data_IF_272241439863
#
_entry.id   IF_272241439863
#
_cell.length_a   1.000
_cell.length_b   1.000
_cell.length_c   1.000
_cell.angle_alpha   90.00
_cell.angle_beta   90.00
_cell.angle_gamma   90.00
#
_symmetry.space_group_name_H-M   'P 1'
#
loop_
_entity.id
_entity.type
_entity.pdbx_description
1 polymer ?
#
# COMPACT_ATOMS: atom_id res chain seq x y z
N UNK A 1 -18.69 -28.19 12.34
CA UNK A 1 -18.77 -26.34 11.15
C UNK A 1 -17.86 -27.37 9.30
N UNK A 2 -18.91 -27.22 8.62
CA UNK A 2 -18.65 -27.69 7.12
C UNK A 2 -18.15 -26.44 6.68
N UNK A 3 -16.38 -26.08 6.37
CA UNK A 3 -15.70 -24.78 5.73
C UNK A 3 -17.02 -24.38 4.77
N UNK A 4 -17.00 -23.44 4.39
CA UNK A 4 -17.90 -22.52 3.80
C UNK A 4 -16.72 -22.43 2.92
N UNK A 5 -17.28 -22.85 0.86
CA UNK A 5 -16.78 -22.57 0.22
C UNK A 5 -16.00 -21.70 -0.37
N UNK A 6 -16.29 -20.85 0.09
CA UNK A 6 -15.45 -19.49 0.00
C UNK A 6 -14.48 -19.48 0.89
N UNK A 7 -14.28 -20.04 2.15
CA UNK A 7 -13.39 -20.16 3.11
C UNK A 7 -12.24 -21.10 2.70
N UNK A 8 -12.86 -21.73 2.24
CA UNK A 8 -12.04 -22.86 1.94
C UNK A 8 -10.87 -22.40 0.64
N UNK A 9 -11.45 -21.69 -0.27
CA UNK A 9 -10.33 -20.65 -1.19
C UNK A 9 -9.38 -19.66 -0.68
N UNK A 10 -9.62 -19.46 0.46
CA UNK A 10 -9.10 -18.31 1.04
C UNK A 10 -7.92 -19.21 1.78
N UNK A 11 -8.48 -19.67 2.68
CA UNK A 11 -7.80 -20.25 3.77
C UNK A 11 -7.36 -22.15 3.34
N UNK A 12 -7.00 -23.00 2.07
CA UNK A 12 -7.05 -24.07 2.16
C UNK A 12 -6.71 -24.73 2.91
N UNK A 13 -5.64 -24.57 3.90
CA UNK A 13 -4.58 -25.37 4.24
C UNK A 13 -5.51 -25.21 6.51
N UNK A 14 -6.47 -24.19 6.09
CA UNK A 14 -7.31 -23.86 7.30
C UNK A 14 -6.62 -23.16 8.47
N UNK A 15 -5.29 -22.63 7.99
CA UNK A 15 -4.67 -21.86 9.02
C UNK A 15 -5.24 -20.67 9.66
N UNK A 16 -6.11 -19.51 8.79
CA UNK A 16 -6.98 -18.85 9.77
C UNK A 16 -8.04 -19.12 10.46
N UNK A 17 -8.62 -20.62 10.51
CA UNK A 17 -9.75 -21.28 10.80
C UNK A 17 -9.36 -21.13 12.29
N UNK A 18 -8.09 -21.83 12.18
CA UNK A 18 -7.45 -22.63 13.76
C UNK A 18 -7.16 -21.12 14.59
N UNK A 19 -7.02 -19.56 14.15
CA UNK A 19 -6.51 -18.97 14.91
C UNK A 19 -7.67 -18.47 16.05
N UNK A 20 -7.29 -17.89 17.26
CA UNK A 20 -7.98 -17.03 17.76
C UNK A 20 -8.46 -16.00 17.21
N UNK A 21 -9.35 -15.38 17.59
CA UNK A 21 -9.73 -13.80 16.85
C UNK A 21 -8.54 -12.75 17.56
N UNK A 22 -7.88 -12.97 18.32
CA UNK A 22 -6.83 -12.10 18.33
C UNK A 22 -5.64 -12.34 17.99
N UNK A 23 -5.36 -13.47 17.53
CA UNK A 23 -4.24 -13.86 16.16
C UNK A 23 -4.57 -13.29 15.33
N UNK A 24 -5.86 -13.35 14.47
CA UNK A 24 -6.15 -13.13 13.02
C UNK A 24 -6.15 -11.36 13.29
N UNK A 25 -6.83 -10.68 13.97
CA UNK A 25 -6.59 -9.22 13.91
C UNK A 25 -4.82 -9.11 14.19
N UNK A 26 -4.27 -9.64 14.96
CA UNK A 26 -2.54 -9.27 14.99
C UNK A 26 -2.27 -9.51 13.79
N UNK A 27 -2.44 -10.59 12.69
CA UNK A 27 -2.09 -11.12 11.63
C UNK A 27 -2.37 -9.91 10.36
N UNK A 28 -3.62 -9.27 10.46
CA UNK A 28 -4.55 -8.48 9.73
C UNK A 28 -3.38 -6.96 9.92
N UNK A 29 -3.08 -6.68 11.04
CA UNK A 29 -1.92 -5.54 11.47
C UNK A 29 -0.90 -5.85 10.86
N UNK A 30 -0.49 -7.12 10.69
CA UNK A 30 1.31 -7.14 10.55
C UNK A 30 1.25 -7.25 9.32
N UNK A 31 0.39 -7.90 8.04
CA UNK A 31 0.39 -8.09 7.31
C UNK A 31 -0.05 -6.54 6.15
N UNK A 32 -0.87 -5.50 6.95
CA UNK A 32 -0.95 -4.18 6.45
C UNK A 32 0.11 -3.48 6.91
N UNK A 33 0.70 -3.49 7.58
CA UNK A 33 2.25 -2.48 8.06
C UNK A 33 2.88 -3.12 7.00
N UNK A 34 3.63 -4.48 6.70
CA UNK A 34 4.26 -4.34 5.64
C UNK A 34 4.22 -4.37 4.36
N UNK A 35 2.60 -4.33 4.15
CA UNK A 35 2.14 -3.53 2.88
C UNK A 35 2.66 -1.92 2.69
N UNK A 36 2.08 -1.23 3.51
CA UNK A 36 2.80 -0.02 3.70
C UNK A 36 3.94 0.01 3.37
N UNK A 37 5.15 -0.25 4.19
CA UNK A 37 6.56 -0.33 4.23
C UNK A 37 6.78 -0.21 3.16
N UNK A 38 6.09 -1.56 2.29
CA UNK A 38 6.46 -1.54 0.90
C UNK A 38 6.53 -0.82 0.02
N UNK A 39 5.54 -0.70 0.21
CA UNK A 39 4.75 0.67 -0.91
C UNK A 39 5.74 1.84 -0.75
N UNK A 40 5.64 2.11 0.64
CA UNK A 40 6.80 3.52 0.93
C UNK A 40 8.18 2.97 0.29
N UNK A 41 8.79 2.11 0.93
CA UNK A 41 9.85 2.13 0.32
C UNK A 41 9.90 1.99 -0.84
N UNK A 42 9.29 1.18 -1.90
CA UNK A 42 9.03 1.01 -3.19
C UNK A 42 9.14 2.89 -3.88
N UNK A 43 7.94 3.66 -3.50
CA UNK A 43 7.83 4.79 -4.00
C UNK A 43 9.19 5.86 -3.41
N UNK A 44 9.77 5.77 -2.40
CA UNK A 44 11.12 6.39 -2.43
C UNK A 44 12.21 5.67 -3.18
N UNK A 45 12.28 4.59 -3.22
CA UNK A 45 13.28 3.75 -4.82
C UNK A 45 12.55 4.46 -6.05
N UNK A 46 11.29 4.77 -6.28
CA UNK A 46 11.22 5.73 -7.47
C UNK A 46 11.77 6.89 -7.73
N UNK A 47 11.59 7.78 -6.64
CA UNK A 47 11.83 9.14 -6.34
C UNK A 47 13.72 8.87 -6.54
N UNK A 48 14.46 8.24 -5.84
CA UNK A 48 15.63 8.36 -6.20
C UNK A 48 16.11 7.92 -7.30
N UNK A 49 15.54 7.12 -8.63
CA UNK A 49 15.64 6.60 -9.59
C UNK A 49 15.35 8.18 -10.56
N UNK A 50 14.23 8.66 -10.10
CA UNK A 50 14.28 10.03 -11.04
C UNK A 50 15.09 10.63 -10.50
N UNK A 51 15.48 11.37 -9.56
CA UNK A 51 16.68 12.39 -9.10
C UNK A 51 17.81 11.63 -9.63
N UNK A 52 18.50 10.76 -9.95
CA UNK A 52 19.41 9.86 -10.58
C UNK A 52 19.61 10.31 -12.05
N UNK A 53 18.53 9.96 -12.48
CA UNK A 53 18.33 10.22 -14.48
C UNK A 53 18.13 11.62 -14.60
N UNK A 54 17.63 12.28 -13.65
CA UNK A 54 17.74 13.74 -14.30
C UNK A 54 18.87 14.64 -13.56
N UNK A 55 19.51 14.35 -13.37
CA UNK A 55 21.02 14.79 -12.79
C UNK A 55 21.52 16.18 -13.49
N UNK A 56 20.82 17.10 -13.49
CA UNK A 56 21.28 18.65 -14.26
C UNK A 56 19.92 19.39 -14.14
N UNK A 57 18.33 18.54 -14.27
CA UNK A 57 17.45 19.34 -14.21
C UNK A 57 17.19 19.60 -12.77
N UNK A 58 16.56 21.07 -12.34
CA UNK A 58 16.12 21.70 -11.04
C UNK A 58 14.51 20.91 -11.24
N UNK A 59 14.55 19.43 -10.25
CA UNK A 59 12.97 18.65 -10.54
C UNK A 59 12.81 19.21 -8.96
N UNK A 60 12.01 19.75 -8.54
CA UNK A 60 10.71 19.94 -7.39
C UNK A 60 10.14 18.34 -6.64
N UNK A 61 10.76 18.09 -5.79
CA UNK A 61 10.14 17.16 -5.01
C UNK A 61 9.15 17.65 -3.80
N UNK A 62 9.26 18.72 -3.92
CA UNK A 62 7.97 19.03 -2.56
C UNK A 62 6.63 18.81 -2.91
N UNK A 63 6.03 18.40 -1.90
CA UNK A 63 4.70 17.54 -1.86
C UNK A 63 4.57 15.95 -2.19
N UNK A 64 5.71 15.15 -3.01
CA UNK A 64 5.73 14.02 -3.86
C UNK A 64 5.21 13.05 -2.86
N UNK A 65 4.83 13.11 -1.42
CA UNK A 65 4.48 12.61 -0.29
C UNK A 65 3.24 12.70 -0.35
N UNK A 66 2.31 13.55 -0.75
CA UNK A 66 1.27 14.24 -0.38
C UNK A 66 0.17 13.39 -1.60
N UNK A 67 -1.32 12.69 -0.54
CA UNK A 67 -2.14 11.98 -1.59
C UNK A 67 -2.66 13.14 -2.28
N UNK A 68 -1.93 13.46 -3.67
CA UNK A 68 -2.56 14.39 -4.39
C UNK A 68 -2.26 13.83 -5.86
N UNK A 69 -2.87 14.29 -7.08
CA UNK A 69 -3.33 14.29 -8.31
C UNK A 69 -2.76 15.22 -9.16
N UNK A 70 -1.79 15.40 -10.35
CA UNK A 70 -1.85 16.34 -11.09
C UNK A 70 -2.88 16.38 -11.84
N UNK A 71 -3.51 17.78 -11.58
CA UNK A 71 -4.47 18.03 -12.75
C UNK A 71 -4.35 19.22 -13.41
N UNK A 72 -3.96 19.90 -14.79
CA UNK A 72 -3.76 20.86 -15.32
C UNK A 72 -1.99 21.34 -14.84
N UNK A 73 -1.37 20.79 -14.75
CA UNK A 73 0.14 20.96 -14.19
C UNK A 73 0.02 20.93 -12.77
N UNK A 74 -0.71 20.98 -11.72
CA UNK A 74 -0.94 21.15 -10.64
C UNK A 74 -0.91 20.22 -9.69
N UNK A 75 -0.82 20.65 -8.42
CA UNK A 75 -0.45 19.16 -7.41
C UNK A 75 -2.10 19.58 -6.58
N UNK A 76 -2.94 18.96 -6.89
CA UNK A 76 -4.75 19.36 -6.40
C UNK A 76 -4.68 17.72 -5.50
N UNK A 77 -5.77 17.68 -4.59
CA UNK A 77 -6.44 17.01 -3.78
C UNK A 77 -7.24 15.99 -4.40
N UNK A 78 -6.87 14.90 -4.57
CA UNK A 78 -8.10 13.97 -4.95
C UNK A 78 -9.60 14.09 -5.08
N UNK A 79 -10.50 13.95 -5.83
CA UNK A 79 -12.04 13.84 -5.50
C UNK A 79 -12.50 13.21 -4.82
N UNK A 80 -12.81 13.56 -4.13
CA UNK A 80 -13.64 12.49 -2.98
C UNK A 80 -14.68 11.62 -4.17
N UNK A 81 -14.22 10.67 -3.98
CA UNK A 81 -15.50 9.41 -4.45
C UNK A 81 -16.78 9.60 -3.27
N UNK A 82 -17.47 10.21 -4.24
CA UNK A 82 -18.91 10.31 -3.25
C UNK A 82 -19.43 8.93 -3.19
#
# INVERSE_FOLDING_TARGET
>A
PIPDVEEAKIDPDGEYSKMSRTELIARIFEVESSSLDFAKSSFYNVVAQVQLFNQGLEISTTGLNALKEVRDGELVSPRSEE
#
